data_IF_076700100056
#
_entry.id   IF_076700100056
#
_cell.length_a   1.000
_cell.length_b   1.000
_cell.length_c   1.000
_cell.angle_alpha   90.00
_cell.angle_beta   90.00
_cell.angle_gamma   90.00
#
_symmetry.space_group_name_H-M   'P 1'
#
loop_
_entity.id
_entity.type
_entity.pdbx_description
1 polymer ?
#
# COMPACT_ATOMS: atom_id res chain seq x y z
N UNK A 1 -16.70 -9.25 -15.96
CA UNK A 1 -15.01 -9.49 -16.25
C UNK A 1 -14.47 -7.92 -15.96
N UNK A 2 -14.07 -8.01 -14.44
CA UNK A 2 -14.24 -6.84 -13.73
C UNK A 2 -12.55 -6.44 -13.60
N UNK A 3 -11.95 -5.39 -13.76
CA UNK A 3 -10.67 -5.20 -13.68
C UNK A 3 -10.82 -4.53 -11.73
N UNK A 4 -10.01 -5.56 -11.20
CA UNK A 4 -9.61 -4.71 -10.35
C UNK A 4 -9.28 -3.88 -9.45
N UNK A 5 -10.08 -2.36 -9.68
CA UNK A 5 -9.64 -1.09 -9.97
C UNK A 5 -8.99 -1.10 -8.32
N UNK A 6 -7.73 -0.49 -8.09
CA UNK A 6 -7.25 -0.59 -7.01
C UNK A 6 -7.80 0.75 -5.97
N UNK A 7 -8.87 0.52 -5.10
CA UNK A 7 -9.28 1.90 -4.47
C UNK A 7 -8.01 3.61 -4.13
N UNK A 8 -6.72 3.10 -3.91
CA UNK A 8 -5.97 4.12 -3.83
C UNK A 8 -5.79 4.97 -5.50
N UNK A 9 -6.05 3.82 -6.67
CA UNK A 9 -5.90 4.42 -7.59
C UNK A 9 -6.82 5.72 -8.03
N UNK A 10 -8.11 4.80 -7.65
CA UNK A 10 -9.74 5.24 -7.71
C UNK A 10 -9.83 6.66 -6.83
N UNK A 11 -9.55 6.38 -5.47
CA UNK A 11 -9.86 7.88 -4.90
C UNK A 11 -8.73 9.21 -4.57
N UNK A 12 -7.27 8.81 -5.12
CA UNK A 12 -6.06 9.42 -5.15
C UNK A 12 -5.46 9.72 -6.51
N UNK A 13 -5.07 11.01 -6.25
CA UNK A 13 -4.07 11.21 -7.41
C UNK A 13 -2.57 11.54 -6.64
N UNK A 14 -1.99 10.49 -6.98
CA UNK A 14 -0.65 10.43 -6.10
C UNK A 14 0.55 11.84 -7.26
N UNK A 15 1.01 12.42 -5.96
CA UNK A 15 1.53 13.37 -6.32
C UNK A 15 3.23 13.65 -6.54
N UNK A 16 3.81 13.16 -5.57
CA UNK A 16 5.65 12.73 -5.06
C UNK A 16 6.07 12.27 -4.26
N UNK A 17 6.77 11.43 -3.39
CA UNK A 17 7.24 10.97 -2.97
C UNK A 17 7.83 11.25 -1.70
N UNK A 18 6.99 11.33 -0.56
CA UNK A 18 7.66 12.12 0.64
C UNK A 18 9.00 10.71 1.49
N UNK A 19 8.99 9.79 1.15
CA UNK A 19 9.91 9.20 1.77
C UNK A 19 10.09 8.24 1.88
N UNK A 20 10.79 6.94 1.95
CA UNK A 20 11.17 5.20 2.04
C UNK A 20 11.63 4.75 3.20
N UNK A 21 10.79 4.10 3.68
CA UNK A 21 11.31 3.21 5.48
C UNK A 21 11.38 1.73 5.11
N UNK A 22 11.42 1.03 6.11
CA UNK A 22 11.49 -0.15 5.86
C UNK A 22 10.93 -1.22 5.15
N UNK A 23 9.30 -0.82 5.52
CA UNK A 23 8.23 -1.71 4.98
C UNK A 23 7.59 -1.19 3.70
N UNK A 24 8.11 -0.05 3.32
CA UNK A 24 7.31 1.08 1.99
C UNK A 24 8.09 2.14 2.30
N UNK A 25 6.85 3.13 1.29
CA UNK A 25 7.03 4.34 0.71
C UNK A 25 6.11 5.04 1.19
N UNK A 26 5.91 6.10 1.52
CA UNK A 26 5.39 7.74 2.02
C UNK A 26 5.01 8.40 0.39
N UNK A 27 3.83 9.13 0.35
CA UNK A 27 3.94 9.86 -0.67
C UNK A 27 2.82 11.17 -0.31
N UNK A 28 3.06 11.87 -1.15
CA UNK A 28 1.80 12.98 -1.18
C UNK A 28 0.73 12.65 -1.82
N UNK A 29 -0.50 12.65 -1.69
CA UNK A 29 -1.52 12.55 -2.75
C UNK A 29 -2.99 13.36 -2.63
N UNK A 30 -3.27 13.73 -3.50
CA UNK A 30 -4.77 14.50 -3.37
C UNK A 30 -5.93 13.56 -3.46
N UNK A 31 -6.91 13.83 -2.62
CA UNK A 31 -7.99 12.93 -2.18
C UNK A 31 -9.06 13.80 -3.20
N UNK A 32 -9.61 12.80 -4.32
CA UNK A 32 -10.68 13.13 -5.40
C UNK A 32 -11.87 13.72 -4.88
N UNK A 33 -12.09 13.46 -3.80
CA UNK A 33 -13.41 13.86 -3.01
C UNK A 33 -13.30 15.32 -2.49
N UNK A 34 -12.67 15.12 -1.71
CA UNK A 34 -12.30 16.36 -1.32
C UNK A 34 -11.41 17.24 -1.27
N UNK A 35 -10.37 17.32 -2.68
CA UNK A 35 -9.58 18.11 -2.99
C UNK A 35 -8.43 18.02 -1.92
N UNK A 36 -8.05 17.00 -0.77
CA UNK A 36 -7.15 17.96 -0.02
C UNK A 36 -6.16 16.70 0.07
N UNK A 37 -4.91 17.27 0.51
CA UNK A 37 -3.58 16.84 0.41
C UNK A 37 -3.24 15.95 1.48
N UNK A 38 -2.82 14.31 1.85
CA UNK A 38 -2.42 13.64 2.44
C UNK A 38 -1.46 13.08 2.10
N UNK A 39 -0.59 12.50 3.48
CA UNK A 39 0.37 11.30 3.36
C UNK A 39 0.11 10.23 2.99
N UNK A 40 0.17 9.67 2.01
CA UNK A 40 -0.25 8.13 2.15
C UNK A 40 1.21 6.99 1.86
N UNK A 41 0.93 5.98 3.04
CA UNK A 41 2.03 4.76 3.20
C UNK A 41 2.03 3.57 2.47
N UNK A 42 2.27 3.38 1.71
CA UNK A 42 2.15 2.24 0.28
C UNK A 42 3.31 1.16 1.40
N UNK A 43 2.95 -0.15 1.80
CA UNK A 43 3.61 -1.32 2.22
C UNK A 43 3.03 -2.19 1.16
N UNK A 44 4.01 -3.19 0.51
CA UNK A 44 4.88 -4.25 -0.08
C UNK A 44 4.31 -5.25 0.68
N UNK A 45 3.47 -6.66 1.14
CA UNK A 45 2.96 -7.58 1.25
C UNK A 45 3.48 -8.55 -0.05
N UNK A 46 4.53 -9.59 0.88
CA UNK A 46 4.90 -10.42 -0.49
C UNK A 46 3.88 -11.70 0.35
N UNK A 47 3.22 -12.40 -0.90
CA UNK A 47 2.38 -12.91 -1.17
C UNK A 47 2.91 -14.48 -0.71
N UNK A 48 4.21 -14.44 -0.62
CA UNK A 48 4.94 -16.00 -0.72
C UNK A 48 4.91 -15.98 1.25
N UNK A 49 5.00 -15.16 2.05
CA UNK A 49 5.20 -15.64 3.43
C UNK A 49 3.90 -16.17 4.17
N UNK A 50 3.03 -17.02 3.83
CA UNK A 50 1.95 -17.80 4.66
C UNK A 50 2.27 -19.08 4.08
N UNK A 51 3.25 -19.71 3.30
CA UNK A 51 3.62 -21.44 3.97
C UNK A 51 4.51 -21.28 4.97
N UNK A 52 5.41 -20.71 5.61
CA UNK A 52 6.09 -21.24 6.76
C UNK A 52 5.76 -20.47 7.62
N UNK A 53 4.87 -20.38 8.49
CA UNK A 53 4.26 -20.53 9.50
C UNK A 53 3.46 -21.81 10.24
N UNK A 54 3.94 -22.51 9.51
CA UNK A 54 3.79 -23.71 10.48
C UNK A 54 4.91 -24.87 9.99
N UNK A 55 6.08 -24.79 10.54
CA UNK A 55 7.47 -25.14 10.48
C UNK A 55 8.46 -24.78 11.92
N UNK A 56 7.63 -24.27 12.73
CA UNK A 56 8.21 -23.59 14.09
C UNK A 56 7.08 -24.23 15.33
N UNK A 57 6.51 -25.57 15.42
CA UNK A 57 5.88 -25.89 16.13
C UNK A 57 5.93 -27.38 16.57
N UNK A 58 7.06 -27.92 16.41
CA UNK A 58 7.65 -29.11 16.97
C UNK A 58 9.43 -28.81 17.19
N UNK A 59 9.29 -28.73 18.56
CA UNK A 59 10.49 -28.94 19.21
C UNK A 59 9.71 -29.06 20.85
#
# INVERSE_FOLDING_TARGET
>A
GDAVIFRYVQDFYEIDKLGKGAFGSVFRAKNRLDDRMYAIKKIIFNKNTDRTRCQAQRA
#
